data_IF_088469321353
#
_entry.id   IF_088469321353
#
_cell.length_a   1.000
_cell.length_b   1.000
_cell.length_c   1.000
_cell.angle_alpha   90.00
_cell.angle_beta   90.00
_cell.angle_gamma   90.00
#
_symmetry.space_group_name_H-M   'P 1'
#
loop_
_entity.id
_entity.type
_entity.pdbx_description
1 polymer ?
#
# COMPACT_ATOMS: atom_id res chain seq x y z
N UNK A 1 8.19 0.23 -8.87
CA UNK A 1 7.46 -1.26 -9.56
C UNK A 1 8.16 -1.72 -8.57
N UNK A 2 7.29 -3.02 -8.17
CA UNK A 2 7.33 -4.26 -7.25
C UNK A 2 7.54 -5.51 -7.93
N UNK A 3 8.69 -6.55 -7.49
CA UNK A 3 8.65 -7.69 -8.42
C UNK A 3 9.36 -7.84 -10.02
N UNK A 4 9.97 -6.94 -9.65
CA UNK A 4 10.68 -7.16 -11.68
C UNK A 4 11.72 -8.14 -11.47
N UNK A 5 12.26 -8.76 -10.34
CA UNK A 5 12.89 -9.94 -11.25
C UNK A 5 12.13 -11.19 -11.55
N UNK A 6 10.75 -11.01 -11.32
CA UNK A 6 9.79 -12.52 -12.04
C UNK A 6 8.56 -11.79 -12.44
N UNK A 7 8.39 -10.27 -12.80
CA UNK A 7 7.51 -10.20 -13.55
C UNK A 7 7.72 -8.83 -14.72
N UNK A 8 8.95 -8.79 -14.80
CA UNK A 8 9.59 -7.63 -15.71
C UNK A 8 10.21 -6.91 -15.43
N UNK A 9 10.62 -5.93 -16.37
CA UNK A 9 11.69 -4.57 -15.88
C UNK A 9 10.45 -2.98 -16.22
N UNK A 10 9.75 -4.06 -17.26
CA UNK A 10 8.45 -2.65 -17.62
C UNK A 10 7.19 -2.69 -17.26
N UNK A 11 6.21 -1.61 -17.20
CA UNK A 11 4.81 -1.37 -16.51
C UNK A 11 4.28 -2.88 -17.49
N UNK A 12 4.22 -2.42 -18.63
CA UNK A 12 3.62 -3.47 -19.76
C UNK A 12 3.90 -5.00 -19.72
N UNK A 13 5.11 -5.06 -19.29
CA UNK A 13 5.93 -6.74 -18.99
C UNK A 13 4.78 -7.02 -17.67
N UNK A 14 4.75 -6.63 -16.39
CA UNK A 14 4.41 -6.58 -15.48
C UNK A 14 2.74 -6.80 -15.32
N UNK A 15 2.07 -5.65 -16.47
CA UNK A 15 0.55 -5.71 -16.84
C UNK A 15 0.22 -7.02 -17.29
N UNK A 16 1.21 -7.47 -17.97
CA UNK A 16 0.85 -9.10 -19.02
C UNK A 16 0.85 -9.99 -18.18
N UNK A 17 2.03 -10.43 -17.60
CA UNK A 17 2.25 -11.01 -16.17
C UNK A 17 0.59 -11.51 -15.11
N UNK A 18 0.20 -10.11 -15.15
CA UNK A 18 -0.49 -10.25 -14.40
C UNK A 18 -2.15 -10.62 -15.10
N UNK A 19 -2.34 -10.09 -16.22
CA UNK A 19 -3.27 -10.55 -16.64
C UNK A 19 -3.37 -11.94 -17.41
N UNK A 20 -2.55 -12.86 -17.20
CA UNK A 20 -2.59 -14.05 -17.44
C UNK A 20 -3.39 -14.89 -15.88
N UNK A 21 -4.47 -14.45 -15.21
CA UNK A 21 -5.20 -14.45 -14.57
C UNK A 21 -6.39 -14.28 -14.84
N UNK A 22 -6.87 -13.51 -16.06
CA UNK A 22 -7.98 -13.31 -16.84
C UNK A 22 -8.32 -14.93 -17.49
N UNK A 23 -9.70 -15.13 -17.35
CA UNK A 23 -10.17 -16.36 -17.98
C UNK A 23 -11.01 -15.84 -19.33
N UNK A 24 -11.07 -17.21 -20.04
CA UNK A 24 -11.82 -17.32 -21.25
C UNK A 24 -13.19 -16.70 -20.99
N UNK A 25 -14.07 -15.99 -21.92
CA UNK A 25 -15.31 -15.47 -21.27
C UNK A 25 -15.59 -14.94 -19.69
N UNK A 26 -14.33 -14.47 -18.84
CA UNK A 26 -14.25 -14.41 -17.90
C UNK A 26 -14.63 -12.48 -17.47
N UNK A 27 -15.16 -12.31 -16.38
CA UNK A 27 -15.47 -10.74 -15.91
C UNK A 27 -13.94 -10.24 -15.65
N UNK A 28 -13.62 -9.18 -16.26
CA UNK A 28 -12.15 -8.37 -15.34
C UNK A 28 -12.78 -7.05 -14.53
N UNK A 29 -12.14 -6.55 -13.68
CA UNK A 29 -12.86 -5.37 -13.26
C UNK A 29 -10.80 -5.23 -12.79
N UNK A 30 -11.59 -3.42 -13.03
CA UNK A 30 -9.65 -3.12 -12.60
C UNK A 30 -9.99 -1.42 -12.25
N UNK A 31 -9.00 -0.72 -11.34
CA UNK A 31 -9.12 0.15 -11.33
C UNK A 31 -7.98 1.13 -12.44
N UNK A 32 -8.71 2.71 -12.20
CA UNK A 32 -7.49 3.50 -13.43
C UNK A 32 -5.98 3.03 -13.06
N UNK A 33 -5.87 2.66 -14.09
CA UNK A 33 -4.31 2.29 -15.08
C UNK A 33 -3.66 3.28 -15.44
N UNK A 34 -2.07 3.35 -15.88
CA UNK A 34 -1.56 4.15 -16.80
C UNK A 34 -2.24 3.51 -18.51
N UNK A 35 -2.11 4.22 -19.38
CA UNK A 35 -2.02 3.87 -20.70
C UNK A 35 -1.70 2.72 -21.33
N UNK A 36 0.12 2.68 -21.01
CA UNK A 36 0.32 1.18 -21.28
C UNK A 36 -0.42 0.11 -20.66
N UNK A 37 -0.55 0.01 -19.22
CA UNK A 37 -1.26 -0.72 -18.56
C UNK A 37 -2.53 -1.40 -18.86
N UNK A 38 -3.22 -0.20 -19.03
CA UNK A 38 -4.62 -0.29 -19.89
C UNK A 38 -4.73 -1.24 -21.06
N UNK A 39 -3.62 -0.64 -22.23
CA UNK A 39 -4.19 -1.32 -23.34
C UNK A 39 -3.72 -3.28 -23.24
N UNK A 40 -2.43 -3.41 -22.27
CA UNK A 40 -2.08 -4.84 -22.09
C UNK A 40 -3.54 -5.64 -21.62
N UNK A 41 -4.12 -4.93 -20.66
CA UNK A 41 -5.27 -5.72 -20.04
C UNK A 41 -6.28 -5.80 -21.11
N UNK A 42 -6.42 -4.64 -22.15
CA UNK A 42 -7.83 -5.00 -23.18
C UNK A 42 -7.50 -5.50 -24.05
N UNK A 43 -6.18 -5.73 -24.50
CA UNK A 43 -5.74 -6.84 -25.40
C UNK A 43 -6.02 -8.42 -24.52
N UNK A 44 -5.71 -8.52 -23.77
CA UNK A 44 -5.61 -9.96 -23.11
C UNK A 44 -7.11 -10.27 -22.83
N UNK A 45 -8.04 -8.99 -22.34
CA UNK A 45 -9.70 -9.32 -22.44
C UNK A 45 -10.14 -9.65 -24.11
N UNK A 46 -9.60 -8.89 -24.64
CA UNK A 46 -10.44 -9.07 -26.29
C UNK A 46 -9.83 -10.34 -26.76
N UNK A 47 -8.31 -11.23 -26.65
CA UNK A 47 -7.91 -12.40 -26.80
C UNK A 47 -8.71 -13.36 -25.93
N UNK A 48 -9.34 -13.11 -24.59
CA UNK A 48 -9.91 -13.96 -24.01
C UNK A 48 -11.75 -13.74 -24.44
N UNK A 49 -12.11 -13.04 -25.14
CA UNK A 49 -13.35 -12.81 -24.89
C UNK A 49 -13.85 -12.33 -23.88
N UNK A 50 -13.12 -11.92 -22.73
CA UNK A 50 -13.21 -11.29 -21.47
C UNK A 50 -13.87 -9.95 -21.46
N UNK A 51 -15.19 -9.67 -20.58
CA UNK A 51 -15.55 -8.44 -19.93
C UNK A 51 -14.97 -7.76 -19.12
N UNK A 52 -14.55 -6.56 -19.43
CA UNK A 52 -13.81 -5.65 -19.07
C UNK A 52 -14.58 -5.00 -18.21
N UNK A 53 -14.40 -4.05 -17.17
CA UNK A 53 -15.36 -2.91 -15.79
C UNK A 53 -14.24 -1.85 -15.58
N UNK A 54 -14.33 -0.90 -15.63
CA UNK A 54 -13.19 0.22 -15.30
C UNK A 54 -13.80 0.74 -14.33
N UNK A 55 -13.55 0.32 -12.69
CA UNK A 55 -14.16 1.43 -12.04
C UNK A 55 -13.04 2.42 -11.63
N UNK A 56 -13.42 3.53 -12.93
CA UNK A 56 -12.48 4.55 -12.42
C UNK A 56 -13.37 5.22 -11.97
N UNK A 57 -13.52 5.41 -10.14
CA UNK A 57 -14.17 6.20 -9.03
C UNK A 57 -13.76 5.79 -7.86
N UNK A 58 -14.07 6.51 -6.83
CA UNK A 58 -14.16 6.03 -5.39
C UNK A 58 -15.83 5.88 -4.66
N UNK A 59 -15.42 5.27 -4.26
CA UNK A 59 -16.73 4.52 -3.49
C UNK A 59 -17.45 5.64 -2.53
N UNK A 60 -18.91 5.66 -2.55
CA UNK A 60 -19.39 6.31 -1.89
C UNK A 60 -20.06 6.23 -0.47
N UNK A 61 -19.68 4.38 -0.20
CA UNK A 61 -20.16 3.84 0.62
C UNK A 61 -18.87 3.93 2.12
N UNK A 62 -19.51 3.88 3.14
CA UNK A 62 -18.92 4.44 3.72
C UNK A 62 -17.96 2.85 4.37
N UNK A 63 -16.57 2.98 4.37
CA UNK A 63 -15.76 1.79 4.57
C UNK A 63 -14.91 2.12 5.98
N UNK A 64 -14.58 1.09 6.63
CA UNK A 64 -13.66 1.02 8.25
C UNK A 64 -12.25 1.02 7.84
N UNK A 65 -11.46 0.93 6.47
CA UNK A 65 -10.36 1.08 6.44
C UNK A 65 -9.95 2.54 6.10
N UNK A 66 -9.29 2.57 6.50
CA UNK A 66 -8.09 4.30 6.07
C UNK A 66 -7.52 4.37 5.59
N UNK A 67 -7.30 5.60 4.97
CA UNK A 67 -6.48 5.31 3.53
C UNK A 67 -7.12 6.37 2.60
N UNK A 68 -7.00 7.29 1.20
CA UNK A 68 -7.79 7.68 0.13
C UNK A 68 -7.76 6.35 -0.45
N UNK A 69 -6.64 6.10 -0.67
CA UNK A 69 -6.57 4.61 -1.97
C UNK A 69 -7.17 3.38 -1.39
N UNK A 70 -7.97 3.97 -0.56
CA UNK A 70 -8.98 2.40 0.54
C UNK A 70 -10.17 2.87 -0.12
N UNK A 71 -10.56 3.57 -0.58
CA UNK A 71 -11.66 4.12 -1.50
C UNK A 71 -12.30 4.00 -2.55
N UNK A 72 -10.89 3.70 -3.41
CA UNK A 72 -10.30 3.12 -4.87
C UNK A 72 -10.67 1.94 -4.40
N UNK A 73 -9.79 1.25 -3.95
CA UNK A 73 -10.22 -0.21 -3.89
C UNK A 73 -11.32 -0.83 -3.51
N UNK A 74 -11.97 -0.29 -2.54
CA UNK A 74 -13.97 -0.42 -2.35
C UNK A 74 -14.47 -0.35 -3.20
N UNK A 75 -14.28 0.97 -4.51
CA UNK A 75 -14.91 1.41 -5.66
C UNK A 75 -14.93 -0.50 -6.39
N UNK A 76 -13.61 -0.97 -6.68
CA UNK A 76 -13.36 -2.35 -7.81
C UNK A 76 -14.10 -3.23 -6.86
N UNK A 77 -13.92 -3.45 -5.20
CA UNK A 77 -14.86 -4.77 -4.93
C UNK A 77 -15.96 -4.47 -4.84
N UNK A 78 -16.43 -3.50 -4.83
CA UNK A 78 -18.18 -3.07 -5.00
C UNK A 78 -18.41 -3.23 -6.27
N UNK A 79 -17.51 -3.13 -7.23
CA UNK A 79 -17.87 -3.39 -8.49
C UNK A 79 -17.81 -4.95 -8.93
N UNK A 80 -16.95 -5.61 -8.20
CA UNK A 80 -17.09 -7.12 -8.41
C UNK A 80 -17.76 -7.65 -7.86
N UNK A 81 -18.69 -7.09 -7.12
CA UNK A 81 -19.34 -7.80 -5.67
C UNK A 81 -20.70 -7.86 -6.66
N UNK A 82 -21.53 -6.63 -6.98
CA UNK A 82 -22.06 -6.48 -8.07
C UNK A 82 -22.38 -7.43 -9.15
N UNK A 83 -21.62 -7.82 -9.44
CA UNK A 83 -21.58 -9.26 -10.37
C UNK A 83 -21.40 -10.72 -10.07
N UNK A 84 -21.72 -10.91 -8.20
CA UNK A 84 -21.98 -11.57 -7.90
C UNK A 84 -23.29 -12.39 -7.40
N UNK A 85 -23.67 -13.17 -8.41
CA UNK A 85 -25.22 -13.68 -7.90
C UNK A 85 -25.01 -13.94 -6.41
N UNK A 86 -26.46 -13.36 -5.88
CA UNK A 86 -26.68 -13.65 -4.39
C UNK A 86 -26.45 -12.63 -3.54
N UNK A 87 -25.58 -11.60 -4.01
CA UNK A 87 -25.15 -10.28 -3.42
C UNK A 87 -25.51 -9.19 -3.64
N UNK A 88 -26.32 -8.88 -2.60
CA UNK A 88 -27.44 -7.53 -2.36
C UNK A 88 -26.54 -6.09 -2.10
N UNK A 89 -27.24 -5.15 -2.69
CA UNK A 89 -26.67 -3.88 -2.06
C UNK A 89 -25.92 -3.62 -0.53
N UNK A 90 -27.33 -4.25 0.19
CA UNK A 90 -27.20 -4.15 1.66
C UNK A 90 -25.61 -4.88 2.25
N UNK A 91 -25.50 -6.34 1.36
CA UNK A 91 -23.85 -7.04 1.71
C UNK A 91 -23.03 -6.55 1.56
N UNK A 92 -22.59 -5.98 0.31
CA UNK A 92 -21.71 -4.79 -0.37
C UNK A 92 -21.46 -3.60 0.59
N UNK A 93 -22.68 -2.99 1.14
CA UNK A 93 -23.02 -1.96 1.89
C UNK A 93 -22.14 -2.41 3.35
N UNK A 94 -22.47 -3.13 3.70
CA UNK A 94 -21.97 -3.76 5.41
C UNK A 94 -20.88 -4.74 5.24
N UNK A 95 -20.31 -5.22 4.40
CA UNK A 95 -18.99 -5.99 4.00
C UNK A 95 -18.21 -4.58 3.91
N UNK A 96 -18.45 -3.69 3.16
CA UNK A 96 -17.39 -2.39 2.89
C UNK A 96 -17.08 -1.67 4.58
N UNK A 97 -18.07 -1.56 5.40
CA UNK A 97 -18.14 -1.35 6.56
C UNK A 97 -17.30 -1.78 7.87
N UNK A 98 -17.39 -3.46 7.31
CA UNK A 98 -16.90 -4.48 8.53
C UNK A 98 -15.92 -4.92 7.95
N UNK A 99 -15.06 -4.49 7.18
CA UNK A 99 -13.82 -5.01 6.70
C UNK A 99 -12.91 -4.61 7.30
N UNK A 100 -11.86 -5.75 7.87
CA UNK A 100 -10.99 -5.50 8.65
C UNK A 100 -9.33 -6.14 7.46
N UNK A 101 -8.53 -5.22 7.63
CA UNK A 101 -7.38 -5.65 7.18
C UNK A 101 -5.96 -5.08 7.51
N UNK A 102 -5.78 -6.06 8.78
CA UNK A 102 -4.25 -5.48 9.56
C UNK A 102 -2.88 -4.80 8.85
N UNK A 103 -2.35 -3.43 9.18
CA UNK A 103 -1.21 -3.79 8.71
C UNK A 103 -1.45 -2.80 7.52
N UNK A 104 -2.81 -2.24 7.61
CA UNK A 104 -3.11 -1.35 6.50
C UNK A 104 -3.80 0.38 6.90
N UNK A 105 -2.52 1.27 7.11
CA UNK A 105 -2.96 2.58 7.84
C UNK A 105 -3.50 2.06 9.24
N UNK A 106 -3.61 0.73 9.42
CA UNK A 106 -4.16 0.32 10.92
C UNK A 106 -3.83 1.68 11.90
N UNK A 107 -5.03 1.48 12.95
CA UNK A 107 -4.96 2.34 14.53
C UNK A 107 -5.15 1.43 15.26
N UNK A 108 -3.99 0.99 16.20
CA UNK A 108 -4.03 -0.24 17.05
C UNK A 108 -3.73 0.29 18.34
N UNK A 109 -3.18 1.65 18.62
CA UNK A 109 -3.19 2.09 20.38
C UNK A 109 -4.01 3.41 20.04
N UNK A 110 -4.92 3.83 20.82
CA UNK A 110 -5.40 5.55 21.18
C UNK A 110 -4.11 6.53 21.49
N UNK A 111 -3.32 5.84 22.62
CA UNK A 111 -2.40 6.57 23.85
C UNK A 111 -1.22 5.76 24.23
N UNK A 112 -0.55 5.96 23.07
CA UNK A 112 0.11 6.69 22.52
C UNK A 112 -0.27 6.35 21.10
N UNK A 113 -1.08 7.35 20.40
CA UNK A 113 -1.84 7.15 18.62
C UNK A 113 -0.53 6.15 18.09
N UNK A 114 -1.00 4.86 17.65
CA UNK A 114 -0.18 3.90 17.24
C UNK A 114 -0.98 3.66 15.74
N UNK A 115 -0.19 3.85 14.53
CA UNK A 115 -0.54 3.09 13.54
C UNK A 115 0.26 2.33 13.18
N UNK A 116 0.07 1.43 12.09
CA UNK A 116 0.67 0.57 11.61
C UNK A 116 0.38 0.19 9.91
N UNK A 117 1.44 0.33 9.05
CA UNK A 117 1.43 0.59 7.93
C UNK A 117 2.20 -0.79 7.03
N UNK A 118 2.01 -1.67 6.14
CA UNK A 118 2.81 -2.18 5.18
C UNK A 118 3.30 -1.75 3.89
N UNK A 119 3.35 -0.46 3.91
CA UNK A 119 4.12 0.07 2.76
C UNK A 119 5.51 -0.41 2.22
N UNK A 120 6.09 -1.01 1.54
CA UNK A 120 6.98 -1.76 1.36
C UNK A 120 8.02 -1.20 0.09
N UNK A 121 7.19 -0.59 -1.05
CA UNK A 121 7.31 -0.08 -2.34
C UNK A 121 7.01 1.19 -2.10
N UNK A 122 7.49 1.99 -3.48
CA UNK A 122 7.79 3.28 -3.66
C UNK A 122 6.04 3.75 -4.22
N UNK A 123 5.15 2.97 -4.71
CA UNK A 123 4.21 3.42 -4.70
C UNK A 123 3.23 3.13 -3.22
N UNK A 124 3.38 2.38 -2.39
CA UNK A 124 3.16 2.51 -1.01
C UNK A 124 3.77 3.19 -0.39
N UNK A 125 4.75 3.97 -0.23
CA UNK A 125 5.15 4.84 0.29
C UNK A 125 4.32 6.09 0.09
N UNK A 126 4.04 6.49 -1.11
CA UNK A 126 3.47 7.77 -1.72
C UNK A 126 2.29 7.29 -0.94
N UNK A 127 1.69 6.72 -1.43
CA UNK A 127 -0.09 6.21 -0.36
C UNK A 127 0.09 6.42 1.12
N UNK A 128 0.79 6.19 1.75
CA UNK A 128 1.26 6.30 3.14
C UNK A 128 1.94 7.31 3.58
N UNK A 129 2.68 8.76 2.56
CA UNK A 129 2.78 9.93 2.75
C UNK A 129 1.51 10.68 2.63
N UNK A 130 0.76 10.51 1.29
CA UNK A 130 -0.66 11.05 1.17
C UNK A 130 -1.32 11.07 2.34
N UNK A 131 -1.88 9.64 2.87
CA UNK A 131 -2.80 9.42 4.13
C UNK A 131 -2.12 9.80 5.58
N UNK A 132 -0.80 10.09 5.57
CA UNK A 132 -0.42 10.93 6.85
C UNK A 132 -0.42 12.19 6.81
N UNK A 133 -0.06 12.92 5.52
CA UNK A 133 -0.86 14.12 5.23
C UNK A 133 -2.19 14.85 5.55
N UNK A 134 -3.06 13.95 5.37
CA UNK A 134 -4.58 13.92 5.18
C UNK A 134 -5.04 13.97 6.65
N UNK A 135 -4.78 12.48 7.56
CA UNK A 135 -4.82 12.77 8.63
C UNK A 135 -4.05 13.18 9.65
N UNK A 136 -2.77 13.56 9.66
CA UNK A 136 -2.11 13.94 10.28
C UNK A 136 -1.67 15.25 10.35
N UNK A 137 -1.48 15.97 9.15
CA UNK A 137 -0.98 17.05 8.95
C UNK A 137 0.33 17.75 9.66
N UNK A 138 -0.31 18.92 10.18
CA UNK A 138 1.54 19.23 10.58
C UNK A 138 1.46 18.72 12.26
N UNK A 139 1.33 17.53 12.36
CA UNK A 139 1.37 17.00 13.86
C UNK A 139 2.88 16.37 13.90
N UNK A 140 3.58 16.03 15.17
CA UNK A 140 4.75 15.69 15.45
C UNK A 140 4.58 14.02 14.76
N UNK A 141 5.00 13.06 13.79
CA UNK A 141 5.46 11.92 14.10
C UNK A 141 6.56 11.83 14.08
N UNK A 142 6.80 10.16 15.00
CA UNK A 142 7.88 9.22 15.20
C UNK A 142 7.43 8.14 14.20
N UNK A 143 8.56 8.13 13.69
CA UNK A 143 8.21 7.01 12.59
C UNK A 143 9.23 5.77 13.23
N UNK A 144 8.55 4.34 13.36
CA UNK A 144 9.43 3.02 13.33
C UNK A 144 9.46 2.12 12.10
N UNK A 145 10.38 2.12 11.26
CA UNK A 145 10.34 1.66 9.71
C UNK A 145 11.80 0.68 9.90
N UNK A 146 11.34 -0.20 9.30
CA UNK A 146 12.10 -1.54 8.72
C UNK A 146 11.93 -2.20 7.17
N UNK A 147 12.80 -1.92 6.23
CA UNK A 147 12.90 -2.66 4.80
C UNK A 147 13.51 -4.07 4.44
N UNK A 148 13.40 -4.55 3.42
CA UNK A 148 13.78 -5.46 2.89
C UNK A 148 15.03 -4.81 1.27
N UNK A 149 16.02 -5.63 1.75
CA UNK A 149 17.02 -5.19 0.78
C UNK A 149 17.00 -5.13 -0.70
N UNK A 150 16.07 -5.91 -1.14
CA UNK A 150 15.54 -5.97 -2.53
C UNK A 150 14.80 -5.51 -2.72
N UNK A 151 13.88 -4.04 -2.26
CA UNK A 151 13.47 -3.18 -2.35
C UNK A 151 14.02 -1.95 -2.57
N UNK A 152 13.38 -1.23 -3.06
CA UNK A 152 13.32 -0.01 -3.69
C UNK A 152 13.97 1.42 -2.09
N UNK A 153 14.48 0.91 -1.34
CA UNK A 153 14.53 1.18 0.22
C UNK A 153 14.80 2.83 0.27
N UNK A 154 15.70 3.38 -0.78
CA UNK A 154 16.68 4.36 -1.06
C UNK A 154 15.21 5.89 -1.62
N UNK A 155 14.56 4.85 -2.20
CA UNK A 155 13.11 6.03 -2.93
C UNK A 155 12.29 5.79 -1.68
N UNK A 156 11.89 4.69 -1.12
CA UNK A 156 11.09 4.73 0.35
C UNK A 156 11.79 5.93 1.08
N UNK A 157 13.23 6.21 2.06
CA UNK A 157 13.41 7.18 2.41
C UNK A 157 13.11 8.33 2.03
N UNK A 158 13.15 8.54 0.81
CA UNK A 158 13.20 9.88 0.49
C UNK A 158 11.55 10.22 0.57
N UNK A 159 11.07 9.72 0.30
CA UNK A 159 9.38 9.38 0.03
C UNK A 159 9.10 10.28 1.73
N UNK A 160 9.47 9.23 2.82
CA UNK A 160 8.91 8.74 4.15
C UNK A 160 9.40 9.50 5.18
N UNK A 161 10.54 9.84 4.85
CA UNK A 161 11.65 10.43 6.13
C UNK A 161 11.41 12.13 6.54
N UNK A 162 10.66 12.51 5.35
CA UNK A 162 10.70 14.11 5.59
C UNK A 162 9.26 14.00 6.66
N UNK A 163 8.72 13.42 6.64
CA UNK A 163 7.27 13.43 7.53
C UNK A 163 7.01 13.22 8.95
N UNK A 164 8.49 12.72 9.34
CA UNK A 164 8.76 12.45 10.64
C UNK A 164 9.87 13.33 11.50
N UNK A 165 9.44 13.76 12.44
CA UNK A 165 10.29 14.28 13.62
C UNK A 165 11.20 13.69 13.93
N UNK A 166 10.85 12.27 14.50
CA UNK A 166 12.10 11.54 15.09
C UNK A 166 11.76 10.01 13.96
N UNK A 167 13.17 9.19 13.35
CA UNK A 167 13.05 7.66 12.92
C UNK A 167 14.00 6.92 13.55
N UNK A 168 13.01 5.74 13.98
CA UNK A 168 13.88 5.11 14.52
C UNK A 168 13.99 3.66 13.07
N UNK A 169 15.20 3.08 12.95
CA UNK A 169 15.19 2.31 11.96
C UNK A 169 15.41 1.08 12.49
N UNK A 170 15.05 -0.02 11.94
CA UNK A 170 14.79 -1.66 12.81
C UNK A 170 14.97 -2.97 11.64
N UNK A 171 15.62 -4.06 12.49
CA UNK A 171 16.06 -4.74 11.26
C UNK A 171 14.75 -5.23 11.58
N UNK A 172 13.82 -5.88 10.56
CA UNK A 172 13.02 -6.71 10.06
C UNK A 172 13.39 -8.51 10.47
N UNK A 173 12.93 -8.90 11.11
CA UNK A 173 13.41 -10.13 11.78
C UNK A 173 12.69 -11.48 10.02
N UNK A 174 13.88 -11.79 8.94
CA UNK A 174 13.33 -11.80 7.79
C UNK A 174 14.94 -11.91 7.05
N UNK A 175 15.43 -13.38 6.39
CA UNK A 175 16.25 -13.54 5.73
C UNK A 175 16.57 -12.21 4.55
N UNK A 176 15.70 -11.59 4.20
CA UNK A 176 15.63 -10.74 3.16
C UNK A 176 16.25 -8.93 3.78
N UNK A 177 15.67 -8.90 5.01
CA UNK A 177 16.13 -7.68 5.70
C UNK A 177 17.36 -7.11 5.28
N UNK A 178 17.39 -5.52 5.19
CA UNK A 178 17.91 -4.38 5.04
C UNK A 178 18.67 -3.94 6.72
N UNK A 179 19.90 -4.11 7.21
CA UNK A 179 20.24 -3.71 8.69
C UNK A 179 19.42 -2.21 8.73
N UNK A 180 19.40 -2.47 9.95
CA UNK A 180 18.85 -0.65 10.55
C UNK A 180 20.15 0.33 10.47
N UNK A 181 21.37 -0.26 10.38
CA UNK A 181 22.34 1.20 10.19
C UNK A 181 22.29 1.14 8.68
N UNK A 182 22.39 0.44 8.06
CA UNK A 182 22.12 0.85 6.08
C UNK A 182 21.21 1.40 6.36
N UNK A 183 20.02 1.28 6.26
CA UNK A 183 18.42 1.56 5.87
C UNK A 183 18.56 3.19 7.52
N UNK A 184 19.01 3.31 8.49
CA UNK A 184 19.55 4.91 9.01
C UNK A 184 20.21 5.26 8.19
N UNK A 185 21.39 4.92 7.36
CA UNK A 185 22.37 6.16 7.05
C UNK A 185 21.58 6.46 5.78
N UNK A 186 20.36 5.56 4.79
CA UNK A 186 19.55 5.84 3.75
C UNK A 186 19.13 7.34 3.93
N UNK A 187 18.68 6.91 5.26
CA UNK A 187 17.16 8.23 5.65
C UNK A 187 18.06 9.76 6.25
N UNK A 188 19.11 9.46 6.46
CA UNK A 188 19.75 10.07 7.55
C UNK A 188 20.44 11.07 6.20
N UNK A 189 20.06 11.08 4.58
CA UNK A 189 20.20 12.00 3.53
C UNK A 189 19.22 13.08 3.30
N UNK A 190 17.78 12.65 4.03
CA UNK A 190 16.80 13.11 4.15
C UNK A 190 16.05 13.67 5.41
N UNK A 191 16.72 13.18 6.28
CA UNK A 191 16.58 13.12 7.73
C UNK A 191 17.76 13.09 8.97
N UNK A 192 18.10 13.88 9.20
CA UNK A 192 19.05 13.80 10.22
C UNK A 192 18.83 13.33 11.82
N UNK A 193 17.55 13.56 12.20
CA UNK A 193 16.86 12.81 13.71
C UNK A 193 16.66 11.42 13.43
N UNK A 194 17.59 10.06 12.64
CA UNK A 194 17.44 9.19 12.75
C UNK A 194 18.62 8.13 13.54
N UNK A 195 17.86 6.89 13.97
CA UNK A 195 18.75 6.19 15.39
C UNK A 195 18.42 4.88 14.45
N UNK A 196 19.07 4.04 14.81
CA UNK A 196 19.25 2.28 14.35
C UNK A 196 19.18 1.54 15.65
N UNK A 197 18.26 0.92 15.89
CA UNK A 197 17.88 0.51 17.07
C UNK A 197 17.28 -0.73 17.32
N UNK A 198 17.02 -1.31 18.35
CA UNK A 198 15.92 -2.95 18.05
C UNK A 198 15.03 -2.35 18.10
N UNK A 199 13.48 -3.52 17.85
CA UNK A 199 12.13 -2.79 17.83
C UNK A 199 11.59 -3.02 19.05
N UNK A 200 12.36 -3.13 20.19
CA UNK A 200 11.85 -3.24 21.54
C UNK A 200 12.55 -2.21 22.13
N UNK A 201 13.42 -1.73 21.64
CA UNK A 201 14.17 -0.08 22.05
C UNK A 201 13.11 0.74 21.92
N UNK A 202 13.06 0.83 20.22
CA UNK A 202 12.12 1.82 19.15
C UNK A 202 11.19 1.90 20.12
N UNK A 203 10.22 0.91 20.74
CA UNK A 203 8.84 1.25 21.12
C UNK A 203 9.45 1.40 22.60
N UNK A 204 9.92 1.17 23.65
CA UNK A 204 10.26 1.90 24.67
C UNK A 204 10.09 3.17 24.65
N UNK A 205 11.33 3.85 23.38
CA UNK A 205 11.68 4.91 23.06
C UNK A 205 10.13 6.01 22.86
N UNK A 206 9.43 5.55 22.19
CA UNK A 206 8.26 5.68 21.74
C UNK A 206 7.06 5.85 23.01
N UNK A 207 7.17 4.96 23.88
CA UNK A 207 6.23 4.96 25.13
C UNK A 207 6.26 6.35 25.84
N UNK A 208 7.91 6.55 26.41
CA UNK A 208 8.24 7.34 27.01
C UNK A 208 8.67 8.74 26.37
N UNK A 209 7.97 9.25 25.63
CA UNK A 209 7.83 10.60 24.78
C UNK A 209 6.37 11.09 25.39
#
# INVERSE_FOLDING_TARGET
MDHMKFLGNTLEEIAYQKSGIIKNNGLVVTAKQENCVMNVIENECCEKNARLIKADRVTEYEISLDGEYQRENAAVAEEVCRHIDGVSENDIKNGLKNTVWHGRFEKICDKPEFIIDGAHNTDGAKRLKESIEKYYGNRKIVYITGVFADKAYKQIAEITAPLAQKIYTITPNNPRALSNEKYASAISEYNQNVEAVSLDTALKLCLNM
#
